data_IF_464798685685
#
_entry.id   IF_464798685685
#
_cell.length_a   1.000
_cell.length_b   1.000
_cell.length_c   1.000
_cell.angle_alpha   90.00
_cell.angle_beta   90.00
_cell.angle_gamma   90.00
#
_symmetry.space_group_name_H-M   'P 1'
#
loop_
_entity.id
_entity.type
_entity.pdbx_description
1 polymer ?
#
# COMPACT_ATOMS: atom_id res chain seq x y z
N UNK A 1 33.06 11.31 -29.72
CA UNK A 1 31.46 11.73 -29.52
C UNK A 1 30.72 10.26 -29.84
N UNK A 2 31.63 9.77 -31.11
CA UNK A 2 30.57 8.44 -31.71
C UNK A 2 30.74 7.35 -30.43
N UNK A 3 32.17 7.38 -29.72
CA UNK A 3 32.52 5.72 -28.84
C UNK A 3 31.25 6.08 -27.73
N UNK A 4 30.79 7.07 -27.57
CA UNK A 4 29.58 7.16 -26.30
C UNK A 4 28.27 6.11 -26.64
N UNK A 5 28.22 5.71 -27.80
CA UNK A 5 26.90 5.21 -28.15
C UNK A 5 27.48 3.62 -28.90
N UNK A 6 28.40 3.74 -28.83
CA UNK A 6 29.13 1.93 -28.82
C UNK A 6 29.35 1.26 -27.32
N UNK A 7 29.41 1.91 -26.49
CA UNK A 7 29.50 1.46 -25.13
C UNK A 7 28.34 1.05 -24.84
N UNK A 8 26.91 1.56 -25.31
CA UNK A 8 25.84 1.30 -24.15
C UNK A 8 25.10 0.42 -25.33
N UNK A 9 26.02 -0.20 -26.34
CA UNK A 9 25.23 -1.45 -27.44
C UNK A 9 25.72 -2.44 -27.06
N UNK A 10 26.92 -2.31 -25.89
CA UNK A 10 26.88 -4.02 -25.56
C UNK A 10 26.83 -4.41 -24.48
N UNK A 11 25.75 -3.67 -23.54
CA UNK A 11 25.91 -4.31 -22.07
C UNK A 11 24.29 -4.71 -22.32
N UNK A 12 23.32 -4.82 -23.69
CA UNK A 12 22.53 -5.24 -23.17
C UNK A 12 21.94 -6.82 -23.47
N UNK A 13 23.02 -7.38 -24.17
CA UNK A 13 23.46 -9.37 -24.22
C UNK A 13 22.84 -9.86 -23.14
N UNK A 14 23.23 -9.39 -21.63
CA UNK A 14 23.34 -10.57 -20.74
C UNK A 14 22.10 -10.34 -20.06
N UNK A 15 20.74 -9.84 -20.71
CA UNK A 15 19.67 -10.17 -20.28
C UNK A 15 18.71 -11.42 -20.37
N UNK A 16 19.32 -12.08 -21.21
CA UNK A 16 18.11 -13.12 -21.82
C UNK A 16 18.13 -14.50 -21.06
N UNK A 17 19.58 -14.81 -20.51
CA UNK A 17 19.74 -15.93 -19.80
C UNK A 17 18.57 -16.15 -18.47
N UNK A 18 18.08 -15.05 -17.86
CA UNK A 18 17.57 -15.60 -16.83
C UNK A 18 16.08 -16.28 -17.01
N UNK A 19 15.46 -16.08 -17.99
CA UNK A 19 14.25 -16.31 -18.17
C UNK A 19 14.12 -18.18 -17.88
N UNK A 20 15.11 -18.58 -18.25
CA UNK A 20 14.98 -19.89 -17.99
C UNK A 20 14.47 -20.51 -16.84
N UNK A 21 15.14 -19.95 -15.74
CA UNK A 21 15.16 -20.12 -14.94
C UNK A 21 14.36 -20.50 -14.04
N UNK A 22 13.26 -21.04 -14.38
CA UNK A 22 12.38 -20.97 -13.94
C UNK A 22 11.96 -21.24 -13.15
N UNK A 23 10.99 -22.09 -12.58
CA UNK A 23 9.68 -22.03 -12.62
C UNK A 23 9.33 -22.88 -11.87
N UNK A 24 8.99 -22.49 -11.31
CA UNK A 24 8.21 -23.23 -10.49
C UNK A 24 7.51 -23.85 -10.17
N UNK A 25 7.10 -23.51 -9.85
CA UNK A 25 6.20 -24.48 -9.37
C UNK A 25 5.45 -24.59 -8.86
N UNK A 26 4.77 -24.27 -8.16
CA UNK A 26 4.11 -24.53 -7.61
C UNK A 26 3.30 -24.96 -6.97
N UNK A 27 3.03 -25.40 -6.58
CA UNK A 27 2.45 -26.00 -6.20
C UNK A 27 1.72 -25.80 -5.45
N UNK A 28 0.97 -25.82 -4.83
CA UNK A 28 0.86 -25.26 -3.94
C UNK A 28 -0.43 -25.99 -4.03
N UNK A 29 -0.63 -26.92 -3.99
CA UNK A 29 -1.40 -27.81 -4.10
C UNK A 29 -1.94 -27.63 -2.76
N UNK A 30 -2.53 -27.37 -2.79
CA UNK A 30 -3.56 -27.38 -2.42
C UNK A 30 -3.51 -27.92 -1.11
N UNK A 31 -3.79 -28.03 0.12
CA UNK A 31 -3.59 -28.58 1.02
C UNK A 31 -5.43 -29.09 1.44
N UNK A 32 -5.48 -30.10 1.43
CA UNK A 32 -7.07 -30.64 1.45
C UNK A 32 -7.30 -30.13 2.87
N UNK A 33 -6.76 -29.89 3.81
CA UNK A 33 -6.82 -29.34 5.37
C UNK A 33 -7.21 -28.19 5.14
N UNK A 34 -6.60 -27.54 4.31
CA UNK A 34 -7.11 -26.14 4.66
C UNK A 34 -8.54 -25.54 4.65
N UNK A 35 -9.58 -26.62 3.89
CA UNK A 35 -11.05 -26.37 3.92
C UNK A 35 -11.42 -25.73 5.30
N UNK A 36 -10.79 -26.20 6.41
CA UNK A 36 -11.14 -26.66 7.79
C UNK A 36 -10.63 -25.45 8.46
N UNK A 37 -9.95 -24.59 7.89
CA UNK A 37 -9.08 -23.47 8.51
C UNK A 37 -10.37 -22.13 8.82
N UNK A 38 -10.07 -21.52 10.04
CA UNK A 38 -11.04 -20.62 10.68
C UNK A 38 -11.51 -19.30 9.44
N UNK A 39 -10.27 -19.26 8.70
CA UNK A 39 -10.92 -18.09 7.77
C UNK A 39 -12.14 -18.26 6.96
N UNK A 40 -12.30 -20.05 7.05
CA UNK A 40 -13.96 -20.22 6.19
C UNK A 40 -14.85 -20.59 7.09
N UNK A 41 -15.06 -19.31 8.17
CA UNK A 41 -16.02 -19.51 8.70
C UNK A 41 -16.89 -18.30 7.96
N UNK A 42 -18.20 -19.56 8.17
CA UNK A 42 -19.64 -18.32 6.98
C UNK A 42 -20.51 -17.45 8.38
N UNK A 43 -20.57 -16.47 7.61
CA UNK A 43 -22.19 -15.49 8.33
C UNK A 43 -23.51 -16.23 8.16
N UNK A 44 -24.26 -15.91 8.93
CA UNK A 44 -25.62 -16.66 8.60
C UNK A 44 -26.47 -16.47 7.44
N UNK A 45 -25.75 -14.80 6.76
CA UNK A 45 -25.67 -14.69 5.53
C UNK A 45 -25.93 -15.34 4.03
N UNK A 46 -24.60 -16.45 4.37
CA UNK A 46 -24.12 -17.15 3.74
C UNK A 46 -22.36 -16.45 3.08
N UNK A 47 -22.27 -15.45 3.64
CA UNK A 47 -20.55 -14.89 2.93
C UNK A 47 -19.29 -15.32 3.91
N UNK A 48 -18.53 -15.19 3.63
CA UNK A 48 -17.31 -15.92 4.29
C UNK A 48 -17.02 -14.45 5.50
N UNK A 49 -16.83 -14.67 6.50
CA UNK A 49 -16.32 -14.07 7.29
C UNK A 49 -15.43 -12.93 7.40
N UNK A 50 -14.01 -13.77 6.75
CA UNK A 50 -13.12 -13.17 5.98
C UNK A 50 -13.42 -12.09 5.12
N UNK A 51 -14.28 -11.93 4.07
CA UNK A 51 -14.43 -11.29 3.30
C UNK A 51 -15.08 -10.17 3.44
N UNK A 52 -15.97 -9.97 4.38
CA UNK A 52 -16.97 -8.89 5.00
C UNK A 52 -15.75 -8.03 5.71
N UNK A 53 -14.81 -8.77 6.61
CA UNK A 53 -13.78 -7.99 7.64
C UNK A 53 -13.00 -7.65 6.58
N UNK A 54 -12.42 -7.77 5.60
CA UNK A 54 -11.88 -6.99 4.52
C UNK A 54 -12.06 -5.97 3.82
N UNK A 55 -14.04 -6.34 3.48
CA UNK A 55 -14.60 -5.40 2.88
C UNK A 55 -14.60 -4.26 3.60
N UNK A 56 -15.07 -4.33 5.00
CA UNK A 56 -15.38 -3.67 6.17
C UNK A 56 -14.15 -2.32 6.26
N UNK A 57 -12.51 -3.38 6.62
CA UNK A 57 -11.36 -2.91 6.53
C UNK A 57 -11.11 -1.71 5.52
N UNK A 58 -11.71 -2.16 4.14
CA UNK A 58 -11.28 -1.48 2.89
C UNK A 58 -11.92 -0.31 2.79
N UNK A 59 -14.08 -0.15 3.33
CA UNK A 59 -14.21 1.16 3.69
C UNK A 59 -13.80 2.19 4.55
N UNK A 60 -13.45 1.32 5.76
CA UNK A 60 -12.60 2.17 6.67
C UNK A 60 -11.49 3.17 5.76
N UNK A 61 -10.92 1.95 5.06
CA UNK A 61 -9.59 2.81 4.49
C UNK A 61 -9.54 3.72 3.72
N UNK A 62 -10.84 3.67 3.13
CA UNK A 62 -11.38 4.89 1.93
C UNK A 62 -11.63 6.39 3.02
N UNK A 63 -12.01 5.89 4.08
CA UNK A 63 -12.72 7.13 4.90
C UNK A 63 -11.18 7.66 5.14
N UNK A 64 -10.78 7.18 5.65
CA UNK A 64 -8.73 7.31 6.04
C UNK A 64 -8.22 7.72 5.45
N UNK A 65 -8.61 7.69 3.94
CA UNK A 65 -7.61 8.23 3.32
C UNK A 65 -8.30 9.75 2.48
N UNK A 66 -9.68 9.42 2.48
CA UNK A 66 -10.26 11.12 2.28
C UNK A 66 -10.20 11.89 3.48
N UNK A 67 -10.00 11.32 4.35
CA UNK A 67 -9.76 12.31 5.39
C UNK A 67 -8.63 12.87 5.23
N UNK A 68 -7.05 12.34 5.58
CA UNK A 68 -6.10 12.31 5.41
C UNK A 68 -5.83 13.36 3.75
N UNK A 69 -6.77 13.43 2.95
CA UNK A 69 -6.29 13.81 1.66
C UNK A 69 -6.78 15.39 2.24
N UNK A 70 -8.23 15.85 2.86
CA UNK A 70 -8.36 16.59 3.58
C UNK A 70 -7.36 17.49 4.35
N UNK A 71 -6.66 16.98 5.19
CA UNK A 71 -6.02 17.16 5.91
C UNK A 71 -4.58 17.70 5.27
N UNK A 72 -4.31 17.12 4.43
CA UNK A 72 -3.03 17.83 3.75
C UNK A 72 -3.12 18.94 3.11
N UNK A 73 -4.62 19.03 2.46
CA UNK A 73 -4.99 19.90 1.94
C UNK A 73 -5.02 21.32 2.58
N UNK A 74 -5.49 20.96 3.78
CA UNK A 74 -5.40 22.55 4.82
C UNK A 74 -4.00 22.30 5.45
N UNK A 75 -3.25 21.53 5.38
CA UNK A 75 -1.78 21.66 5.76
C UNK A 75 -0.92 22.60 4.83
N UNK A 76 -1.57 22.54 3.31
CA UNK A 76 -0.89 22.67 1.92
C UNK A 76 -1.46 24.47 2.78
N UNK A 77 -2.46 24.63 3.03
CA UNK A 77 -2.84 25.98 2.86
C UNK A 77 -2.69 26.84 3.83
N UNK A 78 -2.40 26.34 4.86
CA UNK A 78 -1.85 26.56 6.51
C UNK A 78 -0.32 27.30 6.03
N UNK A 79 0.81 25.94 5.57
CA UNK A 79 1.90 26.86 5.13
C UNK A 79 2.37 27.78 3.79
N UNK A 80 0.96 27.75 3.03
CA UNK A 80 0.78 29.04 2.31
C UNK A 80 0.91 30.43 2.68
N UNK A 81 -0.12 30.34 3.73
CA UNK A 81 -0.81 31.02 4.71
C UNK A 81 0.42 31.78 5.44
N UNK A 82 0.74 31.11 6.05
CA UNK A 82 2.52 31.31 6.77
C UNK A 82 3.53 31.84 6.72
N UNK A 83 4.06 32.61 7.02
CA UNK A 83 5.55 33.21 6.76
C UNK A 83 6.45 31.62 7.30
N UNK A 84 7.69 31.82 6.31
CA UNK A 84 8.67 30.70 6.68
C UNK A 84 9.28 30.80 7.92
N UNK A 85 9.02 31.79 8.70
CA UNK A 85 9.91 31.64 9.78
C UNK A 85 8.98 31.79 11.13
N UNK A 86 7.84 31.43 10.74
CA UNK A 86 6.85 30.88 11.73
C UNK A 86 6.45 29.82 11.97
N UNK A 87 6.85 28.87 12.77
CA UNK A 87 5.90 27.68 13.01
C UNK A 87 4.56 27.69 13.74
N UNK A 88 3.77 27.45 13.40
CA UNK A 88 2.36 27.21 13.90
C UNK A 88 2.51 26.12 14.59
N UNK A 89 1.95 25.80 15.64
CA UNK A 89 1.74 24.34 16.28
C UNK A 89 0.28 24.01 16.26
N UNK A 90 -0.89 24.22 15.08
CA UNK A 90 -1.75 23.87 14.40
C UNK A 90 -1.30 23.48 13.18
N UNK A 91 -0.40 24.00 12.49
CA UNK A 91 0.03 23.12 11.41
C UNK A 91 0.89 21.83 11.77
N UNK A 92 1.76 21.70 12.93
CA UNK A 92 2.22 20.59 13.43
C UNK A 92 0.96 19.76 13.63
N UNK A 93 0.26 19.89 14.30
CA UNK A 93 -0.81 18.88 14.86
C UNK A 93 -1.86 18.85 14.02
N UNK A 94 -1.72 18.78 12.46
CA UNK A 94 -2.27 18.63 11.44
C UNK A 94 -1.18 17.55 11.07
N UNK A 95 -0.19 17.32 10.88
CA UNK A 95 0.67 16.85 10.45
C UNK A 95 0.98 15.87 11.02
N UNK A 96 0.69 15.55 12.60
CA UNK A 96 0.82 14.66 13.59
C UNK A 96 -0.36 13.55 13.02
N UNK A 97 -1.55 14.50 13.28
CA UNK A 97 -2.80 13.30 12.71
C UNK A 97 -2.82 13.21 10.76
N UNK A 98 -1.76 13.55 10.37
CA UNK A 98 -2.05 13.24 8.93
C UNK A 98 -1.12 11.50 9.02
N UNK A 99 -0.34 11.73 9.90
CA UNK A 99 0.48 10.93 10.11
C UNK A 99 -0.25 9.50 10.76
N UNK A 100 -0.73 10.04 11.69
CA UNK A 100 -1.82 8.95 12.37
C UNK A 100 -2.80 8.02 11.59
N UNK A 101 -3.19 8.96 10.78
CA UNK A 101 -4.02 8.34 9.82
C UNK A 101 -3.26 7.68 8.59
N UNK A 102 -2.03 7.96 8.47
CA UNK A 102 -1.32 7.00 7.33
C UNK A 102 -1.12 5.63 8.18
N UNK A 103 -0.43 5.84 9.29
CA UNK A 103 -0.07 4.91 9.99
C UNK A 103 -1.56 4.19 10.34
N UNK A 104 -2.63 3.67 10.01
CA UNK A 104 -3.77 3.57 10.28
C UNK A 104 -4.15 2.57 9.42
N UNK A 105 -4.03 3.21 8.21
CA UNK A 105 -4.08 2.69 6.25
C UNK A 105 -3.32 1.57 6.44
N UNK A 106 -1.83 2.15 6.84
CA UNK A 106 -0.53 1.22 6.96
C UNK A 106 -0.89 -0.27 7.87
N UNK A 107 -1.33 -0.39 8.93
CA UNK A 107 -1.63 -1.29 9.56
C UNK A 107 -2.71 -2.35 9.05
N UNK A 108 -3.98 -1.71 8.30
CA UNK A 108 -4.91 -2.86 7.96
C UNK A 108 -4.05 -3.10 6.57
N UNK A 109 -3.74 -2.43 6.21
CA UNK A 109 -3.09 -3.15 4.58
C UNK A 109 -1.74 -4.29 4.93
N UNK A 110 -1.48 -3.98 6.54
CA UNK A 110 -0.75 -4.79 6.36
C UNK A 110 -1.08 -6.57 6.75
N UNK A 111 -2.57 -6.19 7.83
CA UNK A 111 -3.07 -7.53 7.67
C UNK A 111 -3.69 -8.02 6.80
N UNK A 112 -3.68 -7.92 5.51
CA UNK A 112 -4.53 -8.40 4.72
C UNK A 112 -3.37 -9.22 4.03
#
# INVERSE_FOLDING_TARGET
MTHWLRRCALGFSLAAVFALAGPPAPQTRGNPGAADQPDDIRLPNGKLQKDEILKAEHQQNIKDAAQLADLAQQLQQDLEKNDYTVLSISTLKKTDDIEKLAKRIRARLRHN
#
